data_IF_917267966493
#
_entry.id   IF_917267966493
#
_cell.length_a   1.000
_cell.length_b   1.000
_cell.length_c   1.000
_cell.angle_alpha   90.00
_cell.angle_beta   90.00
_cell.angle_gamma   90.00
#
_symmetry.space_group_name_H-M   'P 1'
#
loop_
_entity.id
_entity.type
_entity.pdbx_description
1 polymer ?
#
# COMPACT_ATOMS: atom_id res chain seq x y z
N UNK A 1 11.41 14.14 13.52
CA UNK A 1 12.31 14.61 12.21
C UNK A 1 12.07 13.09 11.62
N UNK A 2 11.20 12.87 10.70
CA UNK A 2 11.08 11.75 10.22
C UNK A 2 11.93 11.64 8.85
N UNK A 3 12.66 10.54 8.97
CA UNK A 3 13.45 9.77 8.34
C UNK A 3 12.96 9.74 7.08
N UNK A 4 12.76 10.35 6.31
CA UNK A 4 12.27 10.12 4.75
C UNK A 4 13.34 9.71 4.02
N UNK A 5 14.16 8.63 4.06
CA UNK A 5 15.21 8.53 2.98
C UNK A 5 14.33 8.51 1.47
N UNK A 6 15.73 9.49 0.83
CA UNK A 6 15.09 9.81 -0.82
C UNK A 6 14.95 8.42 -1.04
N UNK A 7 15.24 7.08 -1.09
CA UNK A 7 16.08 5.70 -1.43
C UNK A 7 14.65 4.80 -0.67
N UNK A 8 14.20 4.08 -2.19
CA UNK A 8 13.50 3.09 -1.75
C UNK A 8 13.87 1.80 -0.94
N UNK A 9 13.30 1.00 -0.49
CA UNK A 9 13.43 -0.16 -0.06
C UNK A 9 14.46 -0.59 -0.86
N UNK A 10 15.24 -1.87 -1.22
CA UNK A 10 15.70 -2.47 -2.71
C UNK A 10 14.90 -3.69 -2.74
N UNK A 11 13.69 -3.80 -1.62
CA UNK A 11 12.49 -5.25 -1.81
C UNK A 11 11.09 -4.35 -2.22
N UNK A 12 11.05 -2.82 -1.81
CA UNK A 12 9.66 -2.50 -2.67
C UNK A 12 9.52 -2.00 -4.07
N UNK A 13 8.53 -3.45 -3.74
CA UNK A 13 8.11 -3.21 -5.40
C UNK A 13 6.60 -2.71 -5.87
N UNK A 14 6.26 -1.08 -5.60
CA UNK A 14 4.99 -0.84 -5.99
C UNK A 14 4.00 -1.84 -6.93
N UNK A 15 3.00 -2.29 -6.57
CA UNK A 15 2.10 -2.85 -7.70
C UNK A 15 1.06 -1.64 -8.07
N UNK A 16 0.98 -1.43 -9.44
CA UNK A 16 0.25 -0.86 -10.43
C UNK A 16 -1.10 -1.41 -11.04
N UNK A 17 -2.13 -0.63 -10.60
CA UNK A 17 -3.46 -1.02 -11.73
C UNK A 17 -3.63 -0.22 -12.35
N UNK A 18 -3.54 -0.85 -14.02
CA UNK A 18 -4.07 0.67 -14.87
C UNK A 18 -5.62 0.77 -14.84
N UNK A 19 -6.13 1.89 -14.21
CA UNK A 19 -7.65 2.10 -14.20
C UNK A 19 -8.58 1.58 -15.26
N UNK A 20 -8.19 2.26 -16.02
CA UNK A 20 -9.18 2.05 -17.90
C UNK A 20 -8.91 0.45 -17.75
N UNK A 21 -8.28 -0.72 -17.09
CA UNK A 21 -8.60 -2.15 -17.38
C UNK A 21 -9.99 -2.97 -16.64
N UNK A 22 -10.04 -2.03 -16.09
CA UNK A 22 -11.02 -2.43 -14.75
C UNK A 22 -10.77 -3.28 -13.83
N UNK A 23 -9.57 -4.34 -13.44
CA UNK A 23 -8.78 -4.71 -13.24
C UNK A 23 -9.09 -5.31 -11.75
N UNK A 24 -8.63 -3.64 -11.13
CA UNK A 24 -8.54 -3.75 -9.49
C UNK A 24 -9.96 -3.40 -9.04
N UNK A 25 -11.12 -3.10 -9.70
CA UNK A 25 -12.45 -3.12 -9.30
C UNK A 25 -13.23 -4.10 -8.91
N UNK A 26 -12.82 -5.13 -10.25
CA UNK A 26 -12.95 -5.98 -10.16
C UNK A 26 -12.71 -7.14 -8.81
N UNK A 27 -11.52 -6.94 -8.85
CA UNK A 27 -10.67 -7.39 -7.99
C UNK A 27 -11.08 -7.48 -6.38
N UNK A 28 -11.19 -5.68 -6.14
CA UNK A 28 -11.85 -5.35 -4.61
C UNK A 28 -13.35 -5.82 -4.62
N UNK A 29 -14.06 -5.88 -5.42
CA UNK A 29 -15.61 -6.53 -5.25
C UNK A 29 -15.50 -8.23 -5.05
N UNK A 30 -14.50 -8.87 -5.34
CA UNK A 30 -14.06 -10.19 -5.02
C UNK A 30 -13.97 -10.29 -3.65
N UNK A 31 -12.74 -9.45 -3.64
CA UNK A 31 -12.23 -9.54 -2.33
C UNK A 31 -13.26 -9.11 -1.05
N UNK A 32 -14.04 -8.20 -1.24
CA UNK A 32 -14.96 -7.94 -0.18
C UNK A 32 -16.15 -8.92 -0.29
N UNK A 33 -16.43 -9.46 -0.73
CA UNK A 33 -17.25 -10.65 -0.89
C UNK A 33 -16.39 -11.96 -0.47
N UNK A 34 -15.60 -11.81 -0.32
CA UNK A 34 -14.54 -12.87 0.86
C UNK A 34 -14.22 -12.23 2.05
N UNK A 35 -14.83 -11.14 2.39
CA UNK A 35 -14.84 -10.65 3.53
C UNK A 35 -13.56 -9.83 4.13
N UNK A 36 -12.35 -9.48 2.93
CA UNK A 36 -11.21 -8.96 3.41
C UNK A 36 -11.67 -7.64 3.73
N UNK A 37 -10.71 -7.09 4.91
CA UNK A 37 -10.90 -5.30 5.29
C UNK A 37 -9.93 -4.78 3.73
N UNK A 38 -10.78 -3.89 3.17
CA UNK A 38 -10.22 -2.86 2.37
C UNK A 38 -10.07 -1.40 2.50
N UNK A 39 -8.66 -1.13 2.35
CA UNK A 39 -8.88 0.04 2.66
C UNK A 39 -8.68 0.93 1.44
N UNK A 40 -9.17 1.78 0.86
CA UNK A 40 -9.21 2.82 -0.30
C UNK A 40 -9.10 4.28 0.05
N UNK A 41 -7.85 5.03 0.06
CA UNK A 41 -7.45 5.69 0.02
C UNK A 41 -7.38 6.94 -1.47
N UNK A 42 -8.14 8.19 -1.45
CA UNK A 42 -8.21 9.04 -2.92
C UNK A 42 -6.93 10.16 -2.95
N UNK A 43 -6.33 9.41 -3.54
CA UNK A 43 -5.18 10.42 -3.54
C UNK A 43 -5.38 11.64 -4.44
N UNK A 44 -6.74 11.82 -4.46
CA UNK A 44 -7.33 13.13 -5.25
C UNK A 44 -7.57 13.82 -3.95
N UNK A 45 -8.40 13.29 -3.19
CA UNK A 45 -8.54 14.01 -1.90
C UNK A 45 -7.04 14.73 -0.81
N UNK A 46 -5.92 13.27 -0.79
CA UNK A 46 -4.90 13.85 -0.03
C UNK A 46 -4.30 15.26 -0.94
N UNK A 47 -4.57 15.78 -2.53
CA UNK A 47 -4.25 16.75 -2.52
C UNK A 47 -5.14 17.91 -2.65
N UNK A 48 -6.10 17.72 -1.76
CA UNK A 48 -6.97 19.09 -0.99
C UNK A 48 -6.48 19.38 -0.08
N UNK A 49 -5.71 18.49 0.71
CA UNK A 49 -5.22 18.45 2.14
C UNK A 49 -3.78 19.79 2.05
N UNK A 50 -3.74 20.17 3.23
CA UNK A 50 -2.38 21.56 3.16
C UNK A 50 -1.10 21.35 3.42
N UNK A 51 -1.11 19.69 3.50
CA UNK A 51 0.44 19.20 3.57
C UNK A 51 0.07 17.66 4.29
N UNK A 52 1.37 16.76 4.42
CA UNK A 52 1.58 15.51 5.13
C UNK A 52 0.77 15.54 6.77
N UNK A 53 0.71 16.53 7.38
CA UNK A 53 0.13 16.81 8.62
C UNK A 53 -1.76 16.08 8.52
N UNK A 54 -2.34 17.05 7.61
CA UNK A 54 -3.74 16.57 7.24
C UNK A 54 -4.24 15.18 6.53
N UNK A 55 -3.30 14.85 5.39
CA UNK A 55 -3.22 14.27 4.56
C UNK A 55 -2.98 12.55 5.49
N UNK A 56 -2.18 12.72 6.86
CA UNK A 56 -2.21 11.93 7.21
C UNK A 56 -3.58 11.59 8.34
N UNK A 57 -4.57 12.43 8.74
CA UNK A 57 -5.36 12.42 9.41
C UNK A 57 -6.08 11.67 8.47
N UNK A 58 -6.70 11.93 7.09
CA UNK A 58 -7.37 11.61 6.38
C UNK A 58 -7.34 9.56 6.27
N UNK A 59 -5.77 9.49 6.73
CA UNK A 59 -4.98 8.16 6.44
C UNK A 59 -5.67 7.61 8.07
N UNK A 60 -5.86 7.95 8.84
CA UNK A 60 -6.04 7.51 10.27
C UNK A 60 -7.97 7.60 9.99
N UNK A 61 -8.92 8.44 9.73
CA UNK A 61 -10.21 8.06 9.49
C UNK A 61 -10.24 7.02 8.64
N UNK A 62 -9.51 6.60 7.56
CA UNK A 62 -9.61 5.51 6.15
C UNK A 62 -9.46 4.16 7.36
N UNK A 63 -7.93 4.28 8.39
CA UNK A 63 -8.33 2.84 8.81
C UNK A 63 -9.02 2.42 10.09
N UNK A 64 -9.62 3.40 10.23
CA UNK A 64 -10.80 3.42 11.36
C UNK A 64 -10.19 3.59 12.65
N UNK A 65 -9.28 4.07 12.99
CA UNK A 65 -8.14 4.38 14.05
C UNK A 65 -9.28 4.75 15.12
N UNK A 66 -8.88 4.02 16.25
CA UNK A 66 -10.03 3.95 17.18
C UNK A 66 -9.90 4.92 18.67
N UNK A 67 -9.20 6.12 18.57
CA UNK A 67 -8.30 6.54 19.55
C UNK A 67 -8.37 8.13 18.98
N UNK A 68 -8.11 8.92 19.43
CA UNK A 68 -7.74 10.56 19.13
C UNK A 68 -6.84 10.25 18.44
N UNK A 69 -6.72 11.43 16.86
CA UNK A 69 -5.53 11.28 16.41
C UNK A 69 -4.65 12.19 16.64
N UNK A 70 -3.35 11.50 16.60
CA UNK A 70 -2.12 12.26 17.83
C UNK A 70 -2.10 13.82 17.12
N UNK A 71 -1.27 14.54 17.80
CA UNK A 71 -0.75 15.61 17.72
C UNK A 71 -0.15 16.21 16.49
N UNK A 72 0.58 15.05 16.07
CA UNK A 72 1.92 14.92 14.51
C UNK A 72 1.23 13.70 13.95
N UNK A 73 0.40 13.66 13.36
CA UNK A 73 -0.19 12.46 12.80
C UNK A 73 0.33 11.66 11.99
N UNK A 74 1.43 12.84 11.07
CA UNK A 74 2.42 12.12 9.94
C UNK A 74 4.01 11.45 10.63
N UNK A 75 4.29 12.00 11.63
CA UNK A 75 5.47 11.12 12.54
C UNK A 75 4.76 10.26 12.91
N UNK A 76 3.76 9.82 13.20
CA UNK A 76 2.73 8.63 13.75
C UNK A 76 2.79 7.88 12.83
N UNK A 77 1.57 7.82 11.43
CA UNK A 77 0.82 7.24 10.74
C UNK A 77 1.55 5.51 10.54
N UNK A 78 3.14 5.86 9.99
CA UNK A 78 4.02 4.53 9.82
C UNK A 78 3.59 3.85 11.10
N UNK A 79 3.77 3.68 12.39
CA UNK A 79 3.56 3.06 13.43
C UNK A 79 2.21 2.60 13.79
N UNK A 80 1.29 3.03 13.44
CA UNK A 80 -0.27 2.49 13.08
C UNK A 80 -0.72 1.98 12.40
N UNK A 81 -0.18 2.58 11.05
CA UNK A 81 -0.31 1.11 9.58
C UNK A 81 0.90 0.21 10.14
N UNK A 82 1.63 -0.39 10.58
CA UNK A 82 2.13 -1.66 11.27
C UNK A 82 1.27 -2.21 12.12
N UNK A 83 0.68 -1.73 12.95
CA UNK A 83 -0.38 -2.20 14.19
C UNK A 83 -1.43 -2.84 13.38
N UNK A 84 -2.35 -2.05 13.29
CA UNK A 84 -3.94 -2.67 12.70
C UNK A 84 -4.50 -2.95 13.72
N UNK A 85 -4.45 -3.55 14.57
CA UNK A 85 -4.72 -4.69 15.78
C UNK A 85 -5.96 -4.77 16.08
N UNK A 86 -6.67 -3.04 15.78
CA UNK A 86 -8.20 -2.98 16.10
C UNK A 86 -9.24 -3.45 14.99
N UNK A 87 -8.18 -3.81 13.80
CA UNK A 87 -9.17 -4.35 12.69
C UNK A 87 -8.76 -6.21 12.51
N UNK A 88 -10.07 -6.48 11.85
CA UNK A 88 -10.50 -7.74 11.62
C UNK A 88 -10.02 -7.80 10.73
N UNK A 89 -8.64 -8.57 10.19
CA UNK A 89 -7.58 -8.81 9.44
C UNK A 89 -7.72 -10.43 9.19
N UNK A 90 -8.52 -11.07 9.71
CA UNK A 90 -8.76 -12.68 9.75
C UNK A 90 -8.99 -13.26 8.26
N UNK A 91 -9.39 -12.45 7.82
CA UNK A 91 -9.69 -12.87 5.96
C UNK A 91 -8.78 -12.48 5.34
N UNK A 92 -8.16 -11.18 5.69
CA UNK A 92 -7.06 -10.57 4.53
C UNK A 92 -7.39 -9.20 4.58
N UNK A 93 -6.50 -8.18 4.27
CA UNK A 93 -6.15 -6.82 4.02
C UNK A 93 -5.69 -6.45 3.11
N UNK A 94 -6.26 -5.46 2.34
CA UNK A 94 -6.07 -5.24 1.08
C UNK A 94 -5.69 -3.14 1.04
N UNK A 95 -4.73 -2.82 1.05
CA UNK A 95 -4.30 -1.25 1.15
C UNK A 95 -4.40 -0.66 -0.27
N UNK A 96 -5.03 0.08 -0.62
CA UNK A 96 -4.93 0.67 -1.88
C UNK A 96 -4.95 2.32 -2.29
N UNK A 97 -4.47 2.91 -3.15
CA UNK A 97 -3.93 4.19 -3.07
C UNK A 97 -4.77 4.36 -4.44
N UNK A 98 -6.15 4.72 -4.37
CA UNK A 98 -7.08 5.42 -5.62
C UNK A 98 -6.55 6.74 -6.64
N UNK A 99 -6.39 7.02 -7.56
CA UNK A 99 -5.93 7.51 -8.86
C UNK A 99 -4.45 8.47 -8.03
N UNK A 100 -3.87 7.61 -7.80
CA UNK A 100 -2.53 7.56 -7.25
C UNK A 100 -1.50 8.58 -8.20
N UNK A 101 -1.54 8.84 -9.79
CA UNK A 101 -1.74 9.60 -10.86
C UNK A 101 -1.49 11.05 -10.96
N UNK A 102 -3.16 11.35 -10.04
CA UNK A 102 -3.12 12.55 -9.42
C UNK A 102 -2.20 13.50 -8.97
N UNK A 103 -1.13 12.94 -8.12
CA UNK A 103 -0.20 13.26 -7.34
C UNK A 103 0.58 14.06 -7.73
N UNK A 104 1.04 13.23 -9.13
CA UNK A 104 1.59 14.19 -10.41
C UNK A 104 1.67 15.04 -10.90
N UNK A 105 0.16 15.83 -10.42
CA UNK A 105 -0.09 16.57 -11.59
C UNK A 105 -0.54 17.96 -10.90
N UNK A 106 -0.39 18.24 -9.31
CA UNK A 106 0.17 19.30 -8.42
C UNK A 106 1.32 20.29 -8.88
N UNK A 107 0.42 21.66 -9.08
CA UNK A 107 1.71 22.25 -9.37
C UNK A 107 2.30 23.07 -8.49
N UNK A 108 1.90 23.01 -7.13
CA UNK A 108 2.28 23.49 -5.70
C UNK A 108 3.66 22.26 -5.35
N UNK A 109 3.53 21.19 -5.66
CA UNK A 109 4.72 20.24 -5.20
C UNK A 109 5.52 19.71 -6.79
N UNK A 110 6.51 20.51 -7.21
CA UNK A 110 7.26 20.08 -8.30
C UNK A 110 8.41 18.97 -8.01
N UNK A 111 8.28 18.21 -6.55
CA UNK A 111 9.07 17.38 -5.97
C UNK A 111 8.82 15.93 -5.83
N UNK A 112 7.10 15.83 -6.10
CA UNK A 112 6.37 14.80 -6.24
C UNK A 112 6.36 14.29 -4.60
N UNK A 113 6.33 15.26 -3.44
CA UNK A 113 6.54 14.95 -1.74
C UNK A 113 5.23 14.23 -1.53
N UNK A 114 4.15 14.49 -2.41
CA UNK A 114 2.87 14.05 -1.57
C UNK A 114 2.62 12.62 -2.34
N UNK A 115 3.40 12.30 -3.71
CA UNK A 115 3.44 11.14 -4.58
C UNK A 115 4.17 10.27 -3.62
N UNK A 116 5.97 10.55 -2.69
CA UNK A 116 6.91 9.68 -2.51
C UNK A 116 5.94 9.43 -0.75
N UNK A 117 5.39 10.58 -0.28
CA UNK A 117 4.63 10.00 0.85
C UNK A 117 3.54 8.70 0.93
N UNK A 118 3.04 8.82 0.03
CA UNK A 118 1.73 8.08 -0.23
C UNK A 118 2.37 6.63 -0.89
N UNK A 119 3.07 6.84 -1.40
CA UNK A 119 3.90 5.54 -1.66
C UNK A 119 4.88 5.11 -0.46
N UNK A 120 5.33 5.80 0.54
CA UNK A 120 6.08 5.55 1.69
C UNK A 120 4.50 4.51 2.88
N UNK A 121 3.07 4.97 2.42
CA UNK A 121 2.44 4.28 3.08
C UNK A 121 2.23 2.64 3.02
N UNK A 122 2.49 2.28 1.56
CA UNK A 122 2.41 1.44 0.64
C UNK A 122 3.86 0.22 1.21
N UNK A 123 4.88 1.15 0.67
CA UNK A 123 5.98 0.26 1.77
C UNK A 123 5.67 -0.23 3.11
N UNK A 124 5.14 0.35 3.98
CA UNK A 124 5.11 0.42 5.31
C UNK A 124 3.91 -1.01 5.46
N UNK A 125 3.06 -1.44 4.59
CA UNK A 125 2.28 -1.97 4.40
C UNK A 125 3.01 -3.40 3.72
N UNK A 126 3.93 -3.23 2.84
CA UNK A 126 4.49 -4.13 2.57
C UNK A 126 5.67 -4.65 3.52
N UNK A 127 6.67 -3.99 4.26
CA UNK A 127 8.20 -4.26 4.71
C UNK A 127 7.10 -4.83 6.19
N UNK A 128 6.44 -3.63 6.83
CA UNK A 128 6.56 -3.51 8.25
C UNK A 128 4.92 -4.62 9.00
N UNK A 129 4.26 -4.21 7.78
CA UNK A 129 2.76 -5.30 8.47
C UNK A 129 2.84 -6.65 7.82
N UNK A 130 3.50 -6.88 6.87
CA UNK A 130 3.59 -8.18 6.58
C UNK A 130 4.59 -8.61 7.17
N UNK A 131 5.53 -8.25 7.59
CA UNK A 131 6.72 -8.53 8.87
C UNK A 131 5.80 -9.14 10.10
N UNK A 132 5.49 -8.08 10.58
CA UNK A 132 4.74 -8.53 11.88
C UNK A 132 4.44 -9.71 12.05
N UNK A 133 3.04 -9.78 11.00
CA UNK A 133 2.18 -10.89 10.52
C UNK A 133 2.70 -12.24 10.51
N UNK A 134 3.89 -11.97 9.59
CA UNK A 134 5.05 -13.27 9.46
C UNK A 134 5.53 -14.20 10.72
N UNK A 135 5.64 -13.26 11.54
CA UNK A 135 6.58 -13.59 12.99
C UNK A 135 5.54 -14.32 14.16
N UNK A 136 4.50 -14.42 13.65
CA UNK A 136 3.49 -14.67 14.99
C UNK A 136 3.13 -16.13 14.65
N UNK A 137 3.86 -16.56 15.72
CA UNK A 137 3.96 -18.09 16.16
C UNK A 137 2.67 -18.93 16.29
N UNK A 138 1.86 -18.41 16.22
CA UNK A 138 0.01 -18.87 16.27
C UNK A 138 -0.13 -18.91 15.00
N UNK A 139 0.15 -18.34 14.05
CA UNK A 139 -0.45 -18.93 12.59
C UNK A 139 -1.73 -18.02 12.44
N UNK A 140 -2.34 -16.60 13.46
CA UNK A 140 -3.28 -16.57 13.19
C UNK A 140 -3.55 -15.49 11.86
N UNK A 141 -2.16 -15.11 11.36
CA UNK A 141 -2.44 -14.42 9.92
C UNK A 141 -1.54 -14.71 9.14
N UNK A 142 -1.95 -15.02 7.85
CA UNK A 142 -1.19 -15.24 6.71
C UNK A 142 -0.60 -14.09 6.10
N UNK A 143 0.57 -13.51 5.85
CA UNK A 143 1.24 -12.64 5.36
C UNK A 143 0.64 -12.66 4.05
N UNK A 144 0.59 -13.69 3.12
CA UNK A 144 0.08 -14.07 2.25
C UNK A 144 -1.60 -13.39 1.70
N UNK A 145 -2.04 -13.03 3.29
CA UNK A 145 -3.68 -12.57 2.95
C UNK A 145 -3.39 -10.88 3.22
N UNK A 146 -1.93 -10.17 3.39
CA UNK A 146 -1.89 -8.72 2.90
C UNK A 146 -1.42 -8.39 1.42
N UNK A 147 -2.49 -7.64 1.03
CA UNK A 147 -2.14 -6.98 -0.35
C UNK A 147 -1.93 -5.71 -0.48
N UNK A 148 -1.48 -5.18 -0.84
CA UNK A 148 -1.41 -3.32 -1.26
C UNK A 148 -1.14 -2.91 -3.27
N UNK A 149 -1.66 -2.32 -3.19
CA UNK A 149 -1.36 -1.58 -4.33
C UNK A 149 -1.82 0.01 -4.84
N UNK A 150 -1.60 0.64 -5.99
CA UNK A 150 -1.93 1.74 -6.24
C UNK A 150 -2.85 2.09 -8.24
N UNK A 151 -3.73 2.63 -8.18
CA UNK A 151 -4.46 2.71 -9.19
C UNK A 151 -4.05 4.07 -10.42
N UNK A 152 -3.32 3.70 -11.24
CA UNK A 152 -2.99 4.65 -12.18
C UNK A 152 -3.61 4.97 -13.60
N UNK A 153 -3.73 6.09 -14.15
CA UNK A 153 -4.32 6.06 -15.59
C UNK A 153 -3.06 5.75 -16.67
N UNK A 154 -4.22 4.94 -17.67
CA UNK A 154 -3.04 4.76 -18.27
C UNK A 154 -2.19 5.83 -19.26
N UNK A 155 -3.01 6.89 -18.94
CA UNK A 155 -2.24 7.90 -19.80
C UNK A 155 -0.81 8.16 -19.17
N UNK A 156 -1.12 8.29 -17.64
CA UNK A 156 0.33 8.63 -16.93
C UNK A 156 1.41 7.47 -16.26
N UNK A 157 1.15 6.13 -16.76
CA UNK A 157 1.66 5.07 -16.67
C UNK A 157 2.51 5.16 -16.77
N UNK A 158 3.15 5.53 -17.44
CA UNK A 158 4.85 5.53 -18.24
C UNK A 158 5.57 6.93 -16.95
N UNK A 159 4.74 7.77 -16.45
CA UNK A 159 5.40 8.57 -15.39
C UNK A 159 5.51 8.16 -14.05
N UNK A 160 4.63 7.22 -13.82
CA UNK A 160 4.68 6.48 -12.36
C UNK A 160 5.60 5.41 -12.56
N UNK A 161 5.57 4.60 -13.83
CA UNK A 161 7.19 3.74 -13.79
C UNK A 161 8.52 4.42 -13.48
N UNK A 162 8.48 5.45 -14.58
CA UNK A 162 9.91 5.83 -14.09
C UNK A 162 9.71 6.47 -13.28
N UNK A 163 9.00 7.36 -12.24
CA UNK A 163 9.19 7.76 -11.04
C UNK A 163 10.08 6.63 -9.70
N UNK A 164 9.32 5.16 -10.00
CA UNK A 164 10.20 4.07 -9.38
C UNK A 164 11.28 3.11 -10.07
N UNK A 165 12.15 3.77 -10.84
CA UNK A 165 12.98 3.61 -11.30
C UNK A 165 12.45 2.05 -12.79
N UNK A 166 11.21 1.91 -12.71
CA UNK A 166 11.18 0.53 -13.54
C UNK A 166 11.20 -0.47 -12.03
N UNK A 167 11.08 -0.59 -11.19
CA UNK A 167 10.99 -1.34 -9.88
C UNK A 167 9.34 -1.63 -9.93
N UNK A 168 8.20 -0.82 -10.67
CA UNK A 168 6.93 -1.47 -10.35
C UNK A 168 6.20 -2.70 -10.94
N UNK A 169 4.96 -3.17 -10.68
CA UNK A 169 4.76 -4.36 -10.77
C UNK A 169 3.29 -3.87 -11.56
N UNK A 170 3.07 -4.32 -13.03
CA UNK A 170 2.01 -3.81 -13.46
C UNK A 170 0.82 -5.07 -13.56
N UNK A 171 -0.40 -4.91 -13.44
CA UNK A 171 -1.01 -6.13 -13.17
C UNK A 171 -1.86 -6.10 -14.16
N UNK A 172 -1.72 -7.26 -15.22
CA UNK A 172 -2.10 -7.01 -16.47
C UNK A 172 -4.12 -7.87 -16.15
N UNK A 173 -4.00 -8.81 -15.39
CA UNK A 173 -5.55 -9.46 -14.66
C UNK A 173 -5.09 -10.06 -13.57
N UNK A 174 -5.97 -11.42 -13.09
CA UNK A 174 -5.75 -12.30 -12.32
C UNK A 174 -6.96 -13.09 -12.04
N UNK A 175 -6.99 -13.97 -11.17
CA UNK A 175 -8.00 -15.26 -11.34
C UNK A 175 -9.47 -15.05 -10.39
N UNK A 176 -10.63 -14.98 -10.91
CA UNK A 176 -11.43 -14.73 -11.05
C UNK A 176 -12.26 -15.57 -9.63
N UNK A 177 -11.71 -16.73 -9.79
CA UNK A 177 -11.41 -17.68 -8.71
C UNK A 177 -10.96 -17.72 -7.51
N UNK A 178 -9.57 -17.43 -7.77
CA UNK A 178 -8.73 -16.79 -6.38
C UNK A 178 -8.41 -15.89 -6.61
N UNK A 179 -8.96 -14.32 -6.49
CA UNK A 179 -8.61 -13.15 -6.40
C UNK A 179 -7.30 -12.61 -5.89
N UNK A 180 -6.78 -13.36 -4.74
CA UNK A 180 -5.91 -13.17 -4.00
C UNK A 180 -4.43 -13.38 -4.90
N UNK A 181 -4.84 -15.26 -5.21
CA UNK A 181 -3.67 -15.99 -5.67
C UNK A 181 -2.73 -15.80 -6.48
N UNK A 182 -3.24 -14.42 -7.38
CA UNK A 182 -2.11 -13.99 -8.78
C UNK A 182 -2.20 -13.17 -8.51
N UNK A 183 -2.33 -12.07 -7.43
CA UNK A 183 -1.67 -10.86 -6.61
C UNK A 183 0.08 -11.03 -6.64
N UNK A 184 1.01 -10.27 -6.92
CA UNK A 184 2.41 -10.66 -7.13
C UNK A 184 2.86 -10.48 -6.13
N UNK A 185 1.89 -10.05 -4.71
CA UNK A 185 2.78 -9.95 -3.65
C UNK A 185 2.38 -11.53 -2.69
N UNK A 186 1.47 -12.41 -3.35
CA UNK A 186 0.92 -13.67 -2.58
C UNK A 186 1.38 -14.80 -3.78
N UNK A 187 1.93 -14.31 -5.03
CA UNK A 187 2.49 -15.28 -5.62
C UNK A 187 4.18 -15.41 -5.33
N UNK A 188 4.63 -14.28 -4.75
CA UNK A 188 5.73 -13.99 -4.00
C UNK A 188 6.17 -15.29 -3.38
N UNK A 189 6.45 -16.61 -3.99
CA UNK A 189 6.78 -17.61 -2.85
C UNK A 189 7.38 -16.93 -1.30
N UNK A 190 6.78 -17.67 -0.06
CA UNK A 190 6.33 -17.66 0.81
C UNK A 190 8.26 -17.79 1.44
N UNK A 191 8.37 -18.29 0.90
CA UNK A 191 10.30 -19.05 0.91
C UNK A 191 10.96 -18.30 0.22
N UNK A 192 10.58 -17.20 -0.76
CA UNK A 192 11.82 -16.35 -1.01
C UNK A 192 11.77 -15.06 -0.82
N UNK A 193 10.20 -14.22 -0.52
CA UNK A 193 10.58 -13.54 0.84
C UNK A 193 11.30 -13.27 2.28
N UNK A 194 10.65 -15.23 2.67
CA UNK A 194 11.50 -15.33 4.06
C UNK A 194 13.28 -15.58 3.55
N UNK A 195 13.62 -16.00 2.29
CA UNK A 195 15.28 -16.41 2.03
C UNK A 195 15.86 -15.02 1.71
N UNK A 196 15.10 -14.07 1.17
CA UNK A 196 15.55 -12.47 1.06
C UNK A 196 15.80 -12.05 2.39
N UNK A 197 15.10 -11.96 3.21
CA UNK A 197 15.01 -11.39 5.00
C UNK A 197 16.41 -12.01 5.50
N UNK A 198 16.42 -13.44 5.11
CA UNK A 198 17.35 -14.01 5.87
C UNK A 198 18.92 -13.60 5.60
N UNK A 199 19.14 -12.80 4.46
CA UNK A 199 20.47 -12.09 3.82
C UNK A 199 20.77 -10.63 4.68
N UNK A 200 19.50 -9.80 5.16
CA UNK A 200 19.90 -8.86 5.62
C UNK A 200 20.52 -8.45 7.02
N UNK A 201 19.57 -10.17 7.86
CA UNK A 201 20.32 -10.31 8.82
C UNK A 201 21.63 -10.76 9.81
N UNK A 202 22.75 -10.19 8.61
CA UNK A 202 24.19 -11.19 8.89
C UNK A 202 25.23 -10.08 8.82
#
# INVERSE_FOLDING_TARGET
MGFYTDEWDDVFFPVVYVREDGVLERQLDLLRQAGWKIIELSCEKLLESSGSAEAAVMVFEAIEFPDEVPRLPDDWIHEYLEDLHWLDLSQGFFFVLKNYDALFQSPHDPQYYMAKWAAQLLQTVDTELRYRYSEDEDGQYDPANILYGMEVSRKHLDQVLEFFEGRAIVIPDFDEEDPGAEHPLYVKNKDEVLESWKYESK
#
